data_IF_815350911273
#
_entry.id   IF_815350911273
#
_cell.length_a   1.000
_cell.length_b   1.000
_cell.length_c   1.000
_cell.angle_alpha   90.00
_cell.angle_beta   90.00
_cell.angle_gamma   90.00
#
_symmetry.space_group_name_H-M   'P 1'
#
loop_
_entity.id
_entity.type
_entity.pdbx_description
1 polymer ?
#
# COMPACT_ATOMS: atom_id res chain seq x y z
N UNK A 1 10.06 -10.32 -18.39
CA UNK A 1 10.19 -10.12 -16.89
C UNK A 1 8.60 -10.06 -15.99
N UNK A 2 8.68 -10.65 -14.41
CA UNK A 2 7.75 -11.47 -13.89
C UNK A 2 7.35 -10.09 -13.30
N UNK A 3 6.44 -9.81 -12.30
CA UNK A 3 6.23 -8.90 -11.29
C UNK A 3 4.89 -9.56 -10.09
N UNK A 4 5.76 -9.55 -9.14
CA UNK A 4 4.56 -9.91 -7.51
C UNK A 4 4.23 -8.63 -7.19
N UNK A 5 2.86 -8.32 -7.02
CA UNK A 5 2.17 -7.38 -6.08
C UNK A 5 1.64 -8.52 -4.96
N UNK A 6 2.51 -7.65 -3.80
CA UNK A 6 1.98 -8.04 -2.49
C UNK A 6 1.29 -7.13 -1.66
N UNK A 7 -0.06 -7.47 -1.39
CA UNK A 7 -0.06 -6.32 -0.80
C UNK A 7 -0.12 -6.40 0.72
N UNK A 8 0.66 -5.18 1.91
CA UNK A 8 0.84 -5.53 3.09
C UNK A 8 -0.03 -6.81 3.98
N UNK A 9 0.58 -7.05 5.29
CA UNK A 9 -0.32 -7.75 6.12
C UNK A 9 -1.53 -7.11 6.99
N UNK A 10 -2.59 -7.09 7.58
CA UNK A 10 -3.28 -6.39 8.38
C UNK A 10 -2.83 -5.42 9.31
N UNK A 11 -3.70 -4.74 9.63
CA UNK A 11 -3.48 -3.15 10.75
C UNK A 11 -4.19 -3.10 11.31
N UNK A 12 -4.21 -2.34 12.51
CA UNK A 12 -5.51 -2.55 13.49
C UNK A 12 -6.13 -1.06 13.17
N UNK A 13 -5.94 0.07 11.93
CA UNK A 13 -6.84 0.27 11.07
C UNK A 13 -7.53 -0.53 9.83
N UNK A 14 -6.93 -1.66 9.30
CA UNK A 14 -8.24 -2.48 8.88
C UNK A 14 -8.92 -2.91 9.63
N UNK A 15 -8.56 -3.40 11.14
CA UNK A 15 -8.99 -4.42 11.94
C UNK A 15 -10.67 -3.52 12.29
N UNK A 16 -10.42 -1.97 12.52
CA UNK A 16 -11.39 -1.09 12.35
C UNK A 16 -12.12 -0.78 11.71
N UNK A 17 -11.43 -0.84 10.10
CA UNK A 17 -12.05 -0.36 8.79
C UNK A 17 -12.19 1.30 8.59
N UNK A 18 -10.98 1.52 9.26
CA UNK A 18 -10.76 3.01 9.31
C UNK A 18 -9.71 3.10 7.70
N UNK A 19 -10.22 4.52 7.56
CA UNK A 19 -9.22 4.94 5.71
C UNK A 19 -7.99 5.09 6.96
N UNK A 20 -7.23 4.65 5.79
CA UNK A 20 -5.81 4.57 6.12
C UNK A 20 -5.10 5.64 5.06
N UNK A 21 -4.28 6.06 5.23
CA UNK A 21 -3.78 6.86 4.12
C UNK A 21 -1.88 6.69 4.53
N UNK A 22 -1.39 8.04 4.84
CA UNK A 22 -0.32 8.14 5.47
C UNK A 22 0.32 8.05 6.80
N UNK A 23 -1.08 7.93 7.63
CA UNK A 23 -0.52 7.10 8.95
C UNK A 23 0.20 5.62 8.96
N UNK A 24 1.05 6.33 9.52
CA UNK A 24 2.42 4.78 9.24
C UNK A 24 2.05 4.03 10.95
N UNK A 25 1.33 3.08 10.74
CA UNK A 25 0.96 2.05 11.67
C UNK A 25 1.26 1.03 11.52
N UNK A 26 1.36 -0.30 12.41
CA UNK A 26 2.43 -1.09 12.78
C UNK A 26 0.96 -2.75 12.06
N UNK A 27 2.06 -3.54 11.67
CA UNK A 27 0.97 -4.77 11.26
C UNK A 27 0.38 -5.75 12.98
N UNK A 28 -1.19 -6.00 12.84
CA UNK A 28 -1.32 -7.16 14.00
C UNK A 28 -0.52 -7.84 14.00
N UNK A 29 -0.88 -9.28 14.76
CA UNK A 29 -0.37 -10.52 15.20
C UNK A 29 -1.02 -10.87 13.82
N UNK A 30 -2.11 -10.97 13.60
CA UNK A 30 -2.64 -11.59 12.43
C UNK A 30 -1.97 -11.11 10.78
N UNK A 31 -1.84 -9.89 10.93
CA UNK A 31 -1.06 -9.37 9.82
C UNK A 31 0.44 -9.66 9.58
N UNK A 32 1.24 -10.25 10.52
CA UNK A 32 2.49 -10.98 10.86
C UNK A 32 1.96 -12.29 10.48
N UNK A 33 1.17 -12.88 10.31
CA UNK A 33 0.60 -14.04 10.15
C UNK A 33 0.66 -14.42 8.61
N UNK A 34 -0.21 -12.97 8.12
CA UNK A 34 -0.09 -12.67 6.86
C UNK A 34 1.05 -13.09 5.68
N UNK A 35 1.97 -12.06 6.10
CA UNK A 35 3.40 -11.54 5.97
C UNK A 35 4.28 -12.49 5.79
N UNK A 36 4.24 -13.70 6.90
CA UNK A 36 4.84 -15.10 6.87
C UNK A 36 4.60 -15.93 5.64
N UNK A 37 2.98 -16.03 5.95
CA UNK A 37 2.23 -17.20 4.78
C UNK A 37 2.60 -16.46 3.35
N UNK A 38 2.71 -14.99 2.67
CA UNK A 38 2.95 -14.48 1.87
C UNK A 38 4.95 -15.25 1.16
N UNK A 39 5.21 -14.69 2.35
CA UNK A 39 6.83 -15.05 2.54
C UNK A 39 7.14 -16.79 2.05
N UNK A 40 6.52 -17.11 2.68
CA UNK A 40 6.25 -19.17 2.73
C UNK A 40 6.02 -19.16 1.15
N UNK A 41 4.88 -18.68 0.75
CA UNK A 41 4.59 -18.83 -0.69
C UNK A 41 5.91 -18.14 -1.93
N UNK A 42 5.98 -16.99 -1.52
CA UNK A 42 6.67 -16.38 -2.49
C UNK A 42 8.47 -17.16 -2.46
N UNK A 43 9.08 -17.76 -1.51
CA UNK A 43 10.11 -18.40 -1.42
C UNK A 43 10.15 -20.28 -2.61
N UNK A 44 8.70 -20.24 -2.49
CA UNK A 44 8.94 -21.39 -3.44
C UNK A 44 8.44 -21.31 -4.81
N UNK A 45 8.46 -20.09 -5.09
CA UNK A 45 8.16 -19.40 -6.71
C UNK A 45 9.22 -19.73 -7.78
N UNK A 46 9.66 -20.13 -8.78
CA UNK A 46 10.04 -20.16 -10.43
C UNK A 46 9.73 -19.63 -11.69
N UNK A 47 10.55 -18.87 -11.84
CA UNK A 47 12.00 -18.22 -11.24
C UNK A 47 11.47 -17.76 -9.74
N UNK A 48 12.45 -17.46 -8.99
CA UNK A 48 12.97 -17.00 -8.03
C UNK A 48 13.05 -15.06 -7.86
N UNK A 49 12.49 -14.44 -7.23
CA UNK A 49 12.69 -13.10 -7.22
C UNK A 49 13.97 -12.38 -7.17
N UNK A 50 14.82 -11.85 -8.02
CA UNK A 50 15.82 -10.89 -7.74
C UNK A 50 15.98 -9.89 -7.72
N UNK A 51 14.79 -9.35 -7.38
CA UNK A 51 15.07 -7.85 -6.28
C UNK A 51 13.50 -7.64 -5.83
N UNK A 52 13.50 -6.74 -4.71
CA UNK A 52 12.29 -6.32 -3.70
C UNK A 52 12.84 -5.08 -3.53
N UNK A 53 11.21 -4.55 -4.02
CA UNK A 53 11.03 -3.02 -4.00
C UNK A 53 9.53 -2.99 -2.63
N UNK A 54 9.76 -1.91 -1.89
CA UNK A 54 8.61 -1.56 -1.10
C UNK A 54 8.31 -0.34 -0.88
N UNK A 55 7.25 0.16 -0.24
CA UNK A 55 6.97 1.42 0.19
C UNK A 55 7.33 1.18 1.57
N UNK A 56 7.61 2.96 1.43
CA UNK A 56 8.60 3.27 2.94
C UNK A 56 7.69 2.77 4.24
N UNK A 57 6.43 2.97 4.22
CA UNK A 57 5.61 2.87 5.26
C UNK A 57 5.67 1.96 6.18
N UNK A 58 5.55 1.48 7.46
CA UNK A 58 6.14 0.69 8.48
C UNK A 58 5.37 -0.57 7.69
N UNK A 59 4.04 -0.56 7.65
CA UNK A 59 2.95 -1.74 7.59
C UNK A 59 3.52 -2.59 6.79
N UNK A 60 4.07 -2.06 5.32
CA UNK A 60 4.84 -2.49 4.35
C UNK A 60 6.38 -2.96 4.23
N UNK A 61 7.20 -2.14 4.90
CA UNK A 61 8.65 -2.39 5.79
C UNK A 61 8.02 -3.77 6.04
N UNK A 62 7.74 -3.99 7.19
CA UNK A 62 7.25 -5.23 8.29
C UNK A 62 6.86 -6.33 7.46
N UNK A 63 5.78 -6.27 6.55
CA UNK A 63 5.83 -7.20 5.14
C UNK A 63 6.87 -7.45 4.67
N UNK A 64 7.38 -6.58 3.82
CA UNK A 64 8.92 -6.86 2.94
C UNK A 64 9.88 -7.44 3.97
N UNK A 65 10.27 -7.28 4.99
CA UNK A 65 11.02 -8.03 6.04
C UNK A 65 10.82 -9.09 5.99
N UNK A 66 9.59 -9.77 6.23
CA UNK A 66 9.45 -11.17 5.97
C UNK A 66 9.54 -11.93 5.23
N UNK A 67 9.60 -11.03 3.84
CA UNK A 67 9.92 -12.08 2.45
C UNK A 67 11.37 -11.59 2.16
N UNK A 68 12.16 -10.86 2.69
CA UNK A 68 13.40 -10.49 2.74
C UNK A 68 13.99 -11.73 3.04
N UNK A 69 13.81 -12.08 4.53
CA UNK A 69 13.83 -13.03 5.29
C UNK A 69 14.58 -14.40 4.83
N UNK A 70 13.56 -14.71 4.12
CA UNK A 70 13.23 -16.03 3.07
C UNK A 70 13.71 -16.13 2.16
N UNK A 71 13.98 -15.00 0.77
CA UNK A 71 14.23 -14.92 -0.44
C UNK A 71 15.86 -14.51 -0.50
N UNK A 72 16.56 -13.53 0.80
CA UNK A 72 17.67 -13.01 0.67
C UNK A 72 18.05 -12.22 0.11
N UNK A 73 16.83 -10.99 -0.16
CA UNK A 73 17.26 -10.24 -0.84
C UNK A 73 16.61 -8.54 -0.19
N UNK A 74 17.09 -7.60 -0.49
CA UNK A 74 17.11 -6.24 1.11
C UNK A 74 16.09 -5.92 0.34
N UNK A 75 15.23 -5.16 1.15
CA UNK A 75 13.97 -4.11 0.39
C UNK A 75 14.62 -2.72 -0.16
N UNK A 76 14.44 -2.58 -1.51
CA UNK A 76 14.85 -1.02 -1.92
C UNK A 76 13.03 -0.28 -1.79
N UNK A 77 13.49 0.59 -1.18
CA UNK A 77 12.31 1.65 -0.32
C UNK A 77 12.26 2.96 -1.32
N UNK A 78 11.09 2.53 -2.08
CA UNK A 78 10.36 3.60 -3.13
C UNK A 78 9.45 4.59 -2.30
N UNK A 79 9.85 6.14 -2.61
CA UNK A 79 8.64 6.91 -2.12
C UNK A 79 7.37 7.09 -2.71
N UNK A 80 7.33 6.77 -3.94
CA UNK A 80 6.33 7.10 -4.90
C UNK A 80 5.28 5.35 -5.08
N UNK A 81 5.68 5.19 -4.08
CA UNK A 81 5.03 3.38 -3.92
C UNK A 81 4.05 3.48 -2.71
N UNK A 82 4.32 4.78 -1.59
CA UNK A 82 3.43 5.51 -0.65
C UNK A 82 2.15 5.26 -0.99
N UNK A 83 0.79 4.96 0.05
CA UNK A 83 -0.09 4.85 -0.26
C UNK A 83 -0.82 6.24 -0.21
N UNK A 84 -2.14 6.55 -1.03
CA UNK A 84 -2.59 6.98 -0.97
C UNK A 84 -2.77 8.24 0.53
N UNK A 85 -2.75 9.70 0.15
CA UNK A 85 -2.87 10.73 1.26
C UNK A 85 -3.88 10.88 1.53
N UNK A 86 -4.96 10.58 2.19
CA UNK A 86 -6.06 10.66 2.30
C UNK A 86 -7.04 11.84 3.00
N UNK A 87 -6.03 12.87 3.48
CA UNK A 87 -6.33 14.05 3.94
C UNK A 87 -7.31 13.89 5.44
N UNK A 88 -7.73 14.40 5.56
CA UNK A 88 -8.56 14.74 6.79
C UNK A 88 -9.67 13.71 7.34
N UNK A 89 -9.65 12.81 5.41
CA UNK A 89 -10.38 11.32 5.99
C UNK A 89 -9.75 10.08 6.86
N UNK A 90 -8.20 10.43 7.26
CA UNK A 90 -7.70 9.46 7.56
C UNK A 90 -8.15 8.91 9.22
N UNK A 91 -7.77 7.82 9.60
CA UNK A 91 -8.66 7.43 10.50
C UNK A 91 -10.64 7.49 10.93
N UNK A 92 -10.92 7.96 10.19
CA UNK A 92 -12.48 7.67 9.93
C UNK A 92 -12.90 6.50 9.75
N UNK A 93 -14.04 6.27 9.69
CA UNK A 93 -14.73 4.64 9.83
C UNK A 93 -15.12 5.29 8.57
N UNK A 94 -14.69 3.83 7.26
CA UNK A 94 -15.59 3.47 6.15
C UNK A 94 -17.43 3.80 6.00
N UNK A 95 -17.60 3.16 6.87
CA UNK A 95 -19.57 3.58 7.25
C UNK A 95 -19.84 5.01 7.64
N UNK A 96 -18.90 6.22 7.80
CA UNK A 96 -19.18 7.03 8.19
C UNK A 96 -19.01 8.09 7.82
N UNK A 97 -18.53 7.76 5.78
CA UNK A 97 -17.95 8.67 4.97
C UNK A 97 -18.89 9.37 4.31
N UNK A 98 -20.05 8.73 4.19
CA UNK A 98 -21.34 9.09 3.57
C UNK A 98 -21.61 10.49 4.47
N UNK A 99 -21.60 10.21 5.82
CA UNK A 99 -22.24 11.31 6.25
C UNK A 99 -21.37 12.52 6.63
N UNK A 100 -20.56 12.10 6.86
CA UNK A 100 -19.25 13.05 7.04
C UNK A 100 -18.36 14.05 5.62
N UNK A 101 -18.42 13.09 5.01
CA UNK A 101 -17.67 13.95 3.85
C UNK A 101 -18.79 13.35 2.14
N UNK A 102 -20.27 14.24 2.32
CA UNK A 102 -20.82 13.98 1.43
C UNK A 102 -20.65 14.36 0.14
N UNK A 103 -20.19 15.90 0.01
CA UNK A 103 -19.93 15.36 -1.55
C UNK A 103 -18.30 14.61 -1.94
N UNK A 104 -17.51 14.45 -0.76
CA UNK A 104 -16.48 13.66 -1.69
C UNK A 104 -16.99 12.29 -1.76
N UNK A 105 -17.82 11.64 -1.61
CA UNK A 105 -18.44 10.53 -1.31
C UNK A 105 -19.47 10.75 -2.77
N UNK A 106 -20.25 11.66 -2.91
CA UNK A 106 -20.70 12.35 -3.97
C UNK A 106 -20.09 12.47 -5.48
N UNK A 107 -18.62 12.95 -5.43
CA UNK A 107 -17.79 13.06 -6.38
C UNK A 107 -17.06 11.33 -6.45
N UNK A 108 -16.59 10.85 -5.80
CA UNK A 108 -15.98 9.86 -5.47
C UNK A 108 -17.02 8.65 -6.60
N UNK A 109 -18.34 8.72 -6.42
CA UNK A 109 -19.46 7.52 -7.41
C UNK A 109 -19.14 7.81 -8.66
N UNK A 110 -19.07 9.69 -8.85
CA UNK A 110 -19.00 9.80 -9.71
C UNK A 110 -17.81 9.79 -11.03
N UNK A 111 -16.48 9.63 -10.19
CA UNK A 111 -15.33 9.46 -11.23
C UNK A 111 -14.16 9.11 -9.90
N UNK A 112 -14.03 8.16 -9.47
CA UNK A 112 -13.03 8.07 -8.65
C UNK A 112 -11.23 8.32 -8.70
N UNK A 113 -11.23 8.77 -10.34
CA UNK A 113 -9.73 9.14 -10.51
C UNK A 113 -9.47 10.62 -10.19
N UNK A 114 -10.50 11.31 -10.36
CA UNK A 114 -10.33 12.99 -9.95
C UNK A 114 -11.11 13.01 -8.54
N UNK A 115 -11.96 12.75 -7.52
CA UNK A 115 -12.36 13.01 -6.91
C UNK A 115 -11.06 13.25 -5.55
N UNK A 116 -11.00 14.13 -4.68
CA UNK A 116 -9.90 14.79 -4.02
C UNK A 116 -10.08 14.81 -2.46
N UNK A 117 -10.26 13.95 -1.36
CA UNK A 117 -10.48 14.16 -0.40
C UNK A 117 -9.67 15.47 0.36
N UNK A 118 -10.32 15.75 1.13
CA UNK A 118 -10.10 17.45 1.72
C UNK A 118 -8.51 17.08 2.09
N UNK A 119 -7.81 18.31 1.52
CA UNK A 119 -6.21 18.14 2.39
C UNK A 119 -5.23 16.78 1.82
N UNK A 120 -5.94 15.76 0.45
CA UNK A 120 -5.40 14.95 0.06
C UNK A 120 -4.96 14.84 -1.35
N UNK A 121 -4.75 13.19 -1.83
CA UNK A 121 -4.09 13.38 -3.08
C UNK A 121 -5.31 12.96 -4.07
N UNK A 122 -5.47 12.96 -5.00
CA UNK A 122 -6.66 12.27 -5.85
C UNK A 122 -5.85 10.82 -6.57
N UNK A 123 -6.99 9.68 -7.06
CA UNK A 123 -6.10 8.51 -7.34
C UNK A 123 -5.53 8.75 -8.77
N UNK A 124 -5.87 10.05 -9.51
CA UNK A 124 -4.50 10.43 -10.43
C UNK A 124 -3.57 10.98 -9.80
N UNK A 125 -3.27 11.12 -8.69
CA UNK A 125 -2.01 12.19 -8.49
C UNK A 125 -1.07 10.64 -7.92
N UNK A 126 -1.83 9.78 -7.62
CA UNK A 126 -1.14 8.43 -7.05
C UNK A 126 -0.69 7.59 -8.35
N UNK A 127 -1.32 7.40 -8.85
CA UNK A 127 -1.34 6.66 -10.71
C UNK A 127 -0.11 7.75 -11.06
N UNK A 128 -0.07 8.88 -11.31
CA UNK A 128 1.21 9.36 -11.92
C UNK A 128 2.29 9.30 -10.92
N UNK A 129 2.31 9.69 -9.90
CA UNK A 129 3.99 8.81 -9.14
C UNK A 129 4.42 7.77 -9.26
N UNK A 130 3.46 6.75 -8.61
CA UNK A 130 3.44 5.15 -8.38
C UNK A 130 4.15 4.27 -9.82
N UNK A 131 3.36 5.23 -10.97
CA UNK A 131 3.75 4.85 -12.56
C UNK A 131 5.16 5.61 -12.92
N UNK A 132 5.61 6.48 -12.55
CA UNK A 132 6.84 6.99 -12.69
C UNK A 132 8.47 6.38 -12.16
N UNK A 133 7.34 5.48 -10.79
CA UNK A 133 8.55 5.26 -10.01
C UNK A 133 8.41 3.72 -10.69
N UNK A 134 7.50 3.04 -11.39
CA UNK A 134 7.43 1.81 -11.72
C UNK A 134 8.31 2.21 -13.25
N UNK A 135 8.03 3.35 -13.84
CA UNK A 135 9.32 3.06 -15.13
C UNK A 135 10.36 3.50 -14.41
N UNK A 136 11.01 3.87 -13.62
CA UNK A 136 12.25 3.82 -12.93
C UNK A 136 12.68 2.73 -13.09
N UNK A 137 11.84 1.65 -12.12
CA UNK A 137 12.49 0.90 -11.67
C UNK A 137 12.32 0.02 -12.89
N UNK A 138 11.86 -0.29 -14.08
CA UNK A 138 12.31 -0.86 -15.62
C UNK A 138 13.35 -0.64 -15.98
N UNK A 139 13.59 1.04 -15.64
CA UNK A 139 14.59 1.60 -16.56
C UNK A 139 15.83 1.09 -16.21
N UNK A 140 16.33 1.12 -14.79
CA UNK A 140 17.14 0.66 -14.09
C UNK A 140 17.48 -0.51 -13.64
N UNK A 141 16.49 -1.82 -13.88
CA UNK A 141 16.83 -3.09 -13.43
C UNK A 141 16.33 -3.91 -14.50
#
# INVERSE_FOLDING_TARGET
MQIILVRHGETMANKAQLVLGTSDVPLTELGRGQAKAAAKKISLMEPSPTILFSSPYQRAKETAGYISNVIGLNPIFIDGLKEMHSGEMEGIKASEMDDKYPEYMKNWRRDHSTARPPGGETLEEVHSRAWKSILNIFNEY
#
